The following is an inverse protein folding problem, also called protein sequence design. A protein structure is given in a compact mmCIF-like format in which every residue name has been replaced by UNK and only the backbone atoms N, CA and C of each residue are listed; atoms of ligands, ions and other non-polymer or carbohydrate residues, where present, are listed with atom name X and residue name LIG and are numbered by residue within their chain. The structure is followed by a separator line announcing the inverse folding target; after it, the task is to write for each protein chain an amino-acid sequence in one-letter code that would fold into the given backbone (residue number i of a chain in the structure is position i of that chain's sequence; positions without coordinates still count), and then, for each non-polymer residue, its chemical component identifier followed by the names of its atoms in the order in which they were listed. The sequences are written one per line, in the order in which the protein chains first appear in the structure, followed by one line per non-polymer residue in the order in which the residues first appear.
data_IF_182727004448
#
_entry.id   IF_182727004448
#
_cell.length_a   1.000
_cell.length_b   1.000
_cell.length_c   1.000
_cell.angle_alpha   90.00
_cell.angle_beta   90.00
_cell.angle_gamma   90.00
#
_symmetry.space_group_name_H-M   'P 1'
#
loop_
_entity.id
_entity.type
_entity.pdbx_description
1 polymer ?
#
# COMPACT_ATOMS: atom_id res chain seq x y z
N UNK A 1 24.05 12.32 -26.34
CA UNK A 1 24.38 11.72 -25.22
C UNK A 1 24.34 12.18 -24.23
N UNK A 2 22.49 12.42 -23.75
CA UNK A 2 21.58 13.09 -23.20
C UNK A 2 21.52 13.10 -21.84
N UNK A 3 21.92 14.28 -21.49
CA UNK A 3 21.67 14.87 -19.54
C UNK A 3 20.11 15.18 -19.72
N UNK A 4 19.74 14.16 -19.24
CA UNK A 4 17.76 14.50 -19.00
C UNK A 4 18.12 15.12 -17.64
N UNK A 5 17.97 16.15 -17.80
CA UNK A 5 18.13 17.04 -16.09
C UNK A 5 16.62 16.53 -15.56
N UNK A 6 17.19 16.41 -14.25
CA UNK A 6 16.27 15.68 -13.27
C UNK A 6 15.55 17.09 -12.92
N UNK A 7 14.36 17.86 -13.91
CA UNK A 7 13.69 19.00 -13.80
C UNK A 7 13.06 18.90 -12.48
N UNK A 8 13.25 19.24 -11.28
CA UNK A 8 12.37 19.34 -9.98
C UNK A 8 11.62 19.99 -10.12
N UNK A 9 10.37 19.42 -11.06
CA UNK A 9 9.22 20.72 -11.11
C UNK A 9 8.82 20.52 -9.96
N UNK A 10 8.51 21.39 -8.94
CA UNK A 10 8.08 21.92 -7.60
C UNK A 10 6.32 21.71 -8.26
N UNK A 11 5.35 21.45 -7.16
CA UNK A 11 4.04 21.99 -7.58
C UNK A 11 3.90 23.45 -7.14
N UNK A 12 3.37 24.18 -8.33
CA UNK A 12 3.66 25.35 -8.18
C UNK A 12 1.98 25.68 -7.40
N UNK A 13 2.08 26.68 -6.18
CA UNK A 13 1.66 26.99 -5.31
C UNK A 13 0.06 27.07 -5.83
N UNK A 14 -0.32 27.13 -6.74
CA UNK A 14 -1.53 27.10 -8.02
C UNK A 14 -1.90 25.76 -8.34
N UNK A 15 -1.55 24.42 -8.25
CA UNK A 15 -1.75 23.22 -8.31
C UNK A 15 -3.38 23.18 -7.88
N UNK A 16 -4.62 23.17 -8.15
CA UNK A 16 -6.02 22.48 -7.68
C UNK A 16 -6.25 21.44 -7.87
N UNK A 17 -5.65 20.38 -6.75
CA UNK A 17 -6.12 19.02 -6.85
C UNK A 17 -7.72 19.16 -6.28
N UNK A 18 -8.16 18.33 -7.41
CA UNK A 18 -9.48 17.74 -6.98
C UNK A 18 -9.58 15.50 -6.58
N UNK A 19 -9.85 15.28 -5.50
CA UNK A 19 -9.99 13.92 -5.15
C UNK A 19 -11.37 14.03 -5.06
N UNK A 20 -11.47 12.64 -5.95
CA UNK A 20 -12.68 11.52 -6.29
C UNK A 20 -12.47 10.22 -5.58
N UNK A 21 -13.79 9.46 -5.00
CA UNK A 21 -13.72 8.68 -4.29
C UNK A 21 -14.41 7.45 -5.30
N UNK A 22 -14.27 6.46 -5.66
CA UNK A 22 -14.93 5.53 -6.07
C UNK A 22 -15.15 4.09 -5.18
N UNK A 23 -16.22 3.82 -4.87
CA UNK A 23 -16.48 2.72 -3.84
C UNK A 23 -16.47 1.62 -5.28
N UNK A 24 -15.32 0.26 -5.11
CA UNK A 24 -15.27 -0.56 -5.91
C UNK A 24 -16.07 -2.24 -5.90
N UNK A 25 -15.36 -2.10 -4.60
CA UNK A 25 -16.15 -3.48 -3.60
C UNK A 25 -16.35 -3.38 -2.39
N UNK A 26 -17.14 -4.33 -1.78
CA UNK A 26 -16.81 -3.98 -0.21
C UNK A 26 -15.66 -5.10 0.21
N UNK A 27 -14.85 -4.74 1.11
CA UNK A 27 -13.65 -5.84 1.75
C UNK A 27 -14.33 -6.79 2.84
N UNK A 28 -15.64 -6.04 3.37
CA UNK A 28 -16.11 -6.76 4.66
C UNK A 28 -17.17 -7.57 3.95
N UNK A 29 -17.93 -7.68 3.02
CA UNK A 29 -18.24 -9.03 2.25
C UNK A 29 -17.83 -10.29 2.82
N UNK A 30 -19.32 -11.29 2.70
CA UNK A 30 -18.78 -12.47 3.49
C UNK A 30 -18.06 -13.68 2.16
N UNK A 31 -17.89 -12.82 1.11
CA UNK A 31 -17.25 -12.93 -0.08
C UNK A 31 -15.47 -13.21 0.39
N UNK A 32 -15.13 -12.33 1.15
CA UNK A 32 -13.63 -12.69 1.64
C UNK A 32 -13.11 -12.80 3.02
N UNK A 33 -14.26 -13.40 3.65
CA UNK A 33 -14.69 -13.79 5.34
C UNK A 33 -13.78 -15.40 5.22
N UNK A 34 -13.58 -16.19 4.56
CA UNK A 34 -12.76 -17.29 4.23
C UNK A 34 -11.18 -17.09 4.28
N UNK A 35 -10.39 -15.87 3.67
CA UNK A 35 -9.06 -15.07 3.94
C UNK A 35 -9.35 -14.62 4.99
N UNK A 36 -9.74 -14.01 5.66
CA UNK A 36 -9.68 -12.90 7.06
C UNK A 36 -9.98 -14.54 7.81
N UNK A 37 -10.40 -15.14 7.76
CA UNK A 37 -10.16 -16.69 8.68
C UNK A 37 -9.02 -16.98 8.59
N UNK A 38 -8.60 -17.41 7.61
CA UNK A 38 -7.34 -18.28 7.29
C UNK A 38 -6.21 -17.64 7.77
N UNK A 39 -6.00 -16.40 7.34
CA UNK A 39 -4.95 -15.48 7.97
C UNK A 39 -5.14 -14.89 9.24
N UNK A 40 -6.10 -14.93 9.81
CA UNK A 40 -6.53 -14.14 10.86
C UNK A 40 -5.99 -12.92 10.90
N UNK A 41 -6.30 -12.37 9.92
CA UNK A 41 -6.45 -10.34 9.84
C UNK A 41 -7.29 -9.83 10.49
N UNK A 42 -7.24 -8.48 10.67
CA UNK A 42 -8.28 -7.53 11.59
C UNK A 42 -8.88 -7.91 10.33
N UNK A 43 -10.61 -7.47 10.65
CA UNK A 43 -11.84 -7.40 9.38
C UNK A 43 -11.19 -6.87 8.30
N UNK A 44 -10.01 -5.64 8.24
CA UNK A 44 -9.88 -4.67 7.77
C UNK A 44 -8.89 -5.63 7.11
N UNK A 45 -8.94 -5.77 5.59
CA UNK A 45 -7.77 -5.91 4.44
C UNK A 45 -7.53 -4.93 3.07
N UNK A 46 -7.72 -4.13 3.89
CA UNK A 46 -6.91 -2.89 2.69
C UNK A 46 -6.17 -2.72 2.61
N UNK A 47 -4.90 -3.24 2.54
CA UNK A 47 -3.68 -3.19 1.91
C UNK A 47 -3.76 -4.07 0.60
N UNK A 48 -4.50 -5.31 1.31
CA UNK A 48 -4.51 -6.36 -0.24
C UNK A 48 -5.25 -6.15 -1.21
N UNK A 49 -6.86 -5.41 -0.52
CA UNK A 49 -7.24 -4.92 -1.55
C UNK A 49 -6.73 -3.99 -2.06
N UNK A 50 -6.16 -2.77 -1.81
CA UNK A 50 -5.42 -1.71 -2.61
C UNK A 50 -4.14 -1.92 -3.58
N UNK A 51 -3.26 -3.10 -3.17
CA UNK A 51 -2.64 -4.28 -3.96
C UNK A 51 -3.02 -4.80 -5.18
N UNK A 52 -4.44 -5.54 -4.89
CA UNK A 52 -5.36 -6.52 -5.92
C UNK A 52 -5.55 -5.07 -7.15
N UNK A 53 -6.23 -4.14 -6.47
CA UNK A 53 -6.63 -3.39 -7.13
C UNK A 53 -5.53 -2.64 -7.86
N UNK A 54 -4.48 -2.15 -7.62
CA UNK A 54 -2.99 -1.76 -8.33
C UNK A 54 -2.85 -2.68 -9.62
N UNK A 55 -2.94 -4.47 -9.40
CA UNK A 55 -2.61 -4.97 -10.06
C UNK A 55 -3.35 -5.25 -10.88
N UNK A 56 -4.61 -4.91 -10.72
CA UNK A 56 -5.79 -5.25 -12.13
C UNK A 56 -5.50 -3.60 -12.89
N UNK A 57 -5.33 -2.63 -12.33
CA UNK A 57 -5.67 -1.75 -13.23
C UNK A 57 -4.37 -1.88 -14.08
N UNK A 58 -3.20 -2.23 -13.40
CA UNK A 58 -2.09 -2.20 -14.26
C UNK A 58 -1.74 -3.44 -15.28
N UNK A 59 -2.43 -4.67 -15.30
CA UNK A 59 -3.02 -5.71 -16.10
C UNK A 59 -3.80 -5.28 -17.17
N UNK A 60 -4.67 -4.87 -16.66
CA UNK A 60 -5.79 -4.58 -17.62
C UNK A 60 -6.05 -2.78 -18.28
N UNK A 61 -5.06 -2.12 -17.70
CA UNK A 61 -5.36 -0.24 -18.17
C UNK A 61 -6.27 -0.29 -17.40
N UNK A 62 -6.74 1.19 -16.91
CA UNK A 62 -7.89 1.94 -16.09
C UNK A 62 -9.01 1.20 -16.44
N UNK A 63 -9.17 1.71 -17.59
CA UNK A 63 -10.33 1.66 -18.08
C UNK A 63 -11.52 -0.04 -17.87
N UNK A 64 -10.46 -0.87 -18.57
CA UNK A 64 -11.27 -2.46 -18.62
C UNK A 64 -10.70 -2.75 -16.68
N UNK A 65 -9.93 -2.37 -16.43
CA UNK A 65 -9.38 -2.79 -15.07
C UNK A 65 -10.45 -2.27 -13.94
N UNK A 66 -11.03 -1.37 -13.69
CA UNK A 66 -12.17 -0.63 -13.44
C UNK A 66 -13.28 -1.59 -13.45
N UNK A 67 -13.60 -2.46 -14.70
CA UNK A 67 -14.68 -3.37 -14.86
C UNK A 67 -14.07 -4.36 -14.25
N UNK A 68 -12.97 -4.98 -14.42
CA UNK A 68 -12.41 -6.12 -14.15
C UNK A 68 -12.31 -6.13 -12.36
N UNK A 69 -12.16 -5.21 -11.34
CA UNK A 69 -12.72 -5.04 -9.91
C UNK A 69 -13.96 -5.11 -9.36
N UNK A 70 -14.78 -5.55 -10.61
CA UNK A 70 -16.28 -6.05 -10.20
C UNK A 70 -16.20 -7.59 -10.51
N UNK A 71 -14.85 -8.07 -10.85
CA UNK A 71 -15.06 -9.64 -10.95
C UNK A 71 -14.13 -9.84 -9.56
N UNK A 72 -15.26 -9.94 -8.63
CA UNK A 72 -15.28 -10.31 -6.93
C UNK A 72 -13.80 -11.77 -6.91
N UNK A 73 -13.98 -12.94 -8.06
CA UNK A 73 -13.16 -14.25 -7.64
C UNK A 73 -11.88 -13.60 -8.50
N UNK A 74 -11.67 -12.45 -9.26
CA UNK A 74 -9.98 -12.11 -9.68
C UNK A 74 -9.77 -11.29 -8.44
N UNK A 75 -10.51 -10.44 -8.39
CA UNK A 75 -9.71 -9.92 -7.23
C UNK A 75 -9.31 -10.55 -5.68
N UNK A 76 -10.07 -11.55 -5.13
CA UNK A 76 -9.70 -12.66 -4.10
C UNK A 76 -8.45 -13.14 -4.92
N UNK A 77 -8.49 -14.12 -5.51
CA UNK A 77 -7.50 -14.74 -6.16
C UNK A 77 -6.07 -14.05 -6.01
N UNK A 78 -5.83 -12.54 -6.17
CA UNK A 78 -4.92 -12.07 -6.14
C UNK A 78 -4.76 -11.17 -4.32
N UNK A 79 -5.92 -11.16 -3.58
CA UNK A 79 -5.59 -10.89 -2.56
C UNK A 79 -5.18 -12.15 -1.40
N UNK A 80 -5.94 -13.03 -2.23
CA UNK A 80 -4.55 -14.93 -1.86
C UNK A 80 -3.49 -15.05 -1.82
N UNK A 81 -2.83 -14.74 -3.32
CA UNK A 81 -2.20 -15.00 -3.59
C UNK A 81 -1.14 -13.90 -3.13
N UNK A 82 -1.49 -13.02 -2.45
CA UNK A 82 -0.44 -12.11 -1.30
C UNK A 82 -0.41 -12.25 0.00
N UNK A 83 -1.46 -12.90 0.27
CA UNK A 83 -1.88 -12.90 1.99
C UNK A 83 -0.94 -14.40 2.15
N UNK A 84 -0.73 -15.20 1.35
CA UNK A 84 -0.40 -16.39 1.21
C UNK A 84 1.23 -15.74 1.10
N UNK A 85 1.91 -15.94 0.02
CA UNK A 85 3.13 -14.81 0.05
C UNK A 85 3.69 -14.44 1.28
N UNK A 86 3.02 -13.64 1.77
CA UNK A 86 3.57 -12.97 3.02
C UNK A 86 3.68 -13.81 4.09
N UNK A 87 2.22 -14.79 4.45
CA UNK A 87 2.99 -15.87 5.45
C UNK A 87 3.80 -16.76 5.00
N UNK A 88 3.73 -17.41 4.21
CA UNK A 88 5.20 -17.94 3.42
C UNK A 88 6.75 -18.16 3.74
N UNK A 89 6.74 -16.21 3.59
CA UNK A 89 7.94 -15.69 3.15
C UNK A 89 8.69 -15.16 5.08
N UNK A 90 7.67 -16.00 6.07
CA UNK A 90 8.01 -15.67 7.48
C UNK A 90 8.55 -17.06 7.65
N UNK A 91 7.81 -18.29 7.34
CA UNK A 91 8.06 -19.92 7.66
C UNK A 91 9.57 -20.14 8.03
N UNK A 92 10.30 -19.33 7.49
CA UNK A 92 11.57 -20.10 7.36
C UNK A 92 12.03 -19.90 8.85
N UNK A 93 12.36 -18.34 8.99
CA UNK A 93 12.70 -17.53 10.15
C UNK A 93 11.72 -17.66 11.54
N UNK A 94 10.08 -18.13 11.35
CA UNK A 94 9.61 -18.52 12.14
C UNK A 94 10.09 -20.07 12.85
N UNK A 95 10.14 -21.42 11.91
CA UNK A 95 10.67 -22.31 12.69
C UNK A 95 12.13 -22.24 12.73
N UNK A 96 13.13 -21.52 12.47
CA UNK A 96 14.10 -21.43 12.97
C UNK A 96 14.00 -20.77 14.81
N UNK A 97 13.49 -19.93 15.09
CA UNK A 97 12.77 -19.04 16.18
C UNK A 97 12.18 -20.12 16.77
N UNK A 98 10.87 -20.65 16.77
CA UNK A 98 10.03 -21.63 17.40
C UNK A 98 10.64 -22.83 17.47
N UNK A 99 11.28 -23.25 16.53
CA UNK A 99 11.75 -24.98 16.24
C UNK A 99 9.81 -25.87 16.01
N UNK A 100 9.32 -26.64 16.67
CA UNK A 100 8.36 -27.33 16.53
C UNK A 100 7.17 -26.30 17.33
N UNK A 101 7.37 -25.63 17.73
CA UNK A 101 6.31 -24.77 18.22
C UNK A 101 5.07 -23.93 17.01
N UNK A 102 4.33 -24.86 17.05
CA UNK A 102 3.57 -24.48 15.18
C UNK A 102 2.80 -23.98 15.58
N UNK A 103 1.92 -23.33 17.19
CA UNK A 103 1.18 -22.23 17.19
C UNK A 103 1.78 -20.99 17.28
N UNK A 104 3.22 -20.89 17.70
CA UNK A 104 3.41 -19.81 17.24
C UNK A 104 4.03 -19.32 16.46
N UNK A 105 4.63 -20.60 15.69
CA UNK A 105 5.21 -20.28 14.14
C UNK A 105 3.81 -19.76 13.05
N UNK A 106 2.71 -20.45 13.55
CA UNK A 106 1.73 -20.09 12.74
C UNK A 106 1.09 -18.33 13.24
N UNK A 107 1.37 -18.21 14.44
CA UNK A 107 0.42 -17.02 15.02
C UNK A 107 1.61 -15.93 14.08
N UNK A 108 2.94 -16.02 14.39
CA UNK A 108 4.11 -14.88 13.58
C UNK A 108 3.63 -14.81 12.43
N UNK A 109 3.52 -15.66 11.77
CA UNK A 109 3.04 -15.44 10.34
C UNK A 109 1.61 -14.93 9.75
N UNK A 110 1.02 -15.14 10.46
CA UNK A 110 -0.38 -14.43 10.56
C UNK A 110 -0.24 -12.86 11.46
N UNK A 111 0.44 -12.50 11.92
CA UNK A 111 0.85 -11.03 12.18
C UNK A 111 1.19 -10.38 11.34
N UNK A 112 2.28 -11.07 10.51
CA UNK A 112 3.13 -10.15 9.49
C UNK A 112 1.37 -10.21 8.41
N UNK A 113 0.61 -10.95 8.03
CA UNK A 113 -0.01 -10.36 7.53
C UNK A 113 -0.90 -9.35 7.99
N UNK A 114 -1.46 -9.62 9.02
CA UNK A 114 -1.98 -8.34 9.59
C UNK A 114 -1.76 -7.16 9.81
N UNK A 115 -0.37 -7.37 9.51
CA UNK A 115 0.30 -5.72 9.98
C UNK A 115 0.73 -5.41 8.54
N UNK A 116 0.10 -5.96 7.44
CA UNK A 116 -0.08 -5.39 5.94
C UNK A 116 1.37 -5.31 5.03
N UNK A 117 2.26 -6.02 5.38
CA UNK A 117 3.43 -6.11 5.02
C UNK A 117 3.92 -6.57 3.76
N UNK A 118 3.45 -5.70 2.82
CA UNK A 118 3.30 -5.65 1.00
C UNK A 118 4.73 -5.89 0.33
N UNK A 119 5.51 -5.18 1.23
CA UNK A 119 6.86 -4.49 0.44
C UNK A 119 7.61 -5.61 -0.01
N UNK A 120 8.11 -6.96 0.62
CA UNK A 120 8.69 -8.02 0.35
C UNK A 120 7.54 -8.70 -0.75
N UNK A 121 6.13 -8.47 -0.83
CA UNK A 121 5.66 -9.12 -2.46
C UNK A 121 5.72 -7.92 -3.56
N UNK A 122 5.41 -6.88 -3.35
CA UNK A 122 5.16 -5.55 -4.37
C UNK A 122 6.95 -5.63 -5.20
N UNK A 123 7.57 -5.89 -4.41
CA UNK A 123 9.32 -6.48 -5.23
C UNK A 123 9.39 -7.54 -5.90
N UNK A 124 8.47 -8.43 -5.96
CA UNK A 124 8.05 -9.56 -6.77
C UNK A 124 7.50 -9.45 -7.74
N UNK A 125 6.96 -8.32 -7.78
CA UNK A 125 5.99 -7.78 -9.08
C UNK A 125 6.47 -6.77 -10.26
N UNK A 126 7.64 -6.21 -9.93
CA UNK A 126 8.07 -5.14 -10.77
C UNK A 126 7.38 -4.12 -10.96
N UNK A 127 6.28 -3.93 -10.43
CA UNK A 127 5.33 -2.98 -11.05
C UNK A 127 5.81 -1.69 -11.33
N UNK A 128 5.75 -0.99 -12.76
CA UNK A 128 6.12 0.07 -13.28
C UNK A 128 5.11 1.47 -12.73
N UNK A 129 5.92 2.57 -12.36
CA UNK A 129 4.64 3.80 -12.19
C UNK A 129 3.68 3.48 -10.88
N UNK A 130 3.84 2.64 -9.75
CA UNK A 130 3.38 2.13 -8.71
C UNK A 130 4.18 2.88 -7.52
N UNK A 131 3.87 3.62 -6.48
CA UNK A 131 4.76 4.18 -5.75
C UNK A 131 3.77 4.18 -4.16
N UNK A 132 3.86 3.57 -3.08
CA UNK A 132 3.35 3.21 -1.79
C UNK A 132 3.61 4.56 -0.99
N UNK A 133 2.74 5.48 -0.42
CA UNK A 133 2.96 6.23 0.67
C UNK A 133 2.68 5.46 2.29
N UNK A 134 3.64 5.42 3.27
CA UNK A 134 3.33 4.06 4.27
C UNK A 134 4.12 5.17 5.25
N UNK A 135 3.75 5.62 6.63
CA UNK A 135 3.68 6.00 7.68
C UNK A 135 5.22 5.38 7.90
N UNK A 136 5.82 6.40 8.71
CA UNK A 136 6.95 5.95 9.21
C UNK A 136 6.24 5.12 10.92
N UNK A 137 7.03 3.92 10.87
CA UNK A 137 6.82 3.67 12.37
C UNK A 137 7.86 4.08 13.05
N UNK A 138 8.66 4.81 12.96
CA UNK A 138 9.90 5.22 13.79
C UNK A 138 9.12 6.59 14.31
N UNK A 139 7.97 7.51 13.75
CA UNK A 139 7.58 8.68 14.13
C UNK A 139 6.68 8.31 15.08
N UNK A 140 5.82 7.13 15.36
CA UNK A 140 4.69 7.14 16.20
C UNK A 140 5.71 5.49 17.25
N UNK A 141 6.11 6.53 18.61
CA UNK A 141 7.12 5.37 19.59
C UNK A 141 6.59 4.33 20.00
N UNK A 142 5.03 4.78 20.62
CA UNK A 142 4.29 3.77 21.09
C UNK A 142 4.27 2.29 20.77
N UNK A 143 3.65 2.69 19.31
CA UNK A 143 3.76 1.70 18.14
C UNK A 143 4.82 0.99 17.88
N UNK A 144 6.38 1.38 17.89
CA UNK A 144 7.32 1.08 17.86
C UNK A 144 8.00 0.08 18.56
N UNK A 145 7.65 0.48 19.98
CA UNK A 145 8.10 0.02 21.17
C UNK A 145 7.50 -1.58 21.29
N UNK A 146 6.30 -1.84 20.82
CA UNK A 146 5.33 -2.94 20.91
C UNK A 146 5.59 -3.80 19.53
N UNK A 147 6.44 -3.51 18.59
CA UNK A 147 7.06 -4.10 17.64
C UNK A 147 8.07 -5.06 18.03
N UNK A 148 8.19 -6.09 17.25
CA UNK A 148 9.38 -7.08 17.79
C UNK A 148 9.83 -8.12 16.79
N UNK A 149 10.74 -8.24 16.90
CA UNK A 149 11.31 -9.70 15.42
C UNK A 149 12.11 -8.77 14.50
N UNK A 150 12.19 -9.47 13.31
CA UNK A 150 12.54 -9.43 11.90
C UNK A 150 11.81 -7.89 11.39
N UNK A 151 10.01 -7.58 11.83
CA UNK A 151 9.67 -6.23 11.56
C UNK A 151 10.25 -5.14 12.10
N UNK A 152 10.71 -4.81 13.93
CA UNK A 152 11.67 -3.62 14.11
C UNK A 152 12.72 -3.61 13.44
N UNK A 153 13.40 -5.01 13.25
CA UNK A 153 14.83 -5.09 12.45
C UNK A 153 14.28 -4.34 10.62
N UNK A 154 13.19 -4.63 10.28
CA UNK A 154 13.02 -3.91 9.49
C UNK A 154 12.67 -2.23 9.50
N UNK A 155 11.99 -2.34 10.28
CA UNK A 155 11.73 -0.56 10.41
C UNK A 155 12.91 0.09 10.94
N UNK A 156 13.68 -0.46 11.57
CA UNK A 156 14.98 0.32 11.93
C UNK A 156 15.77 0.80 11.10
N UNK A 157 16.31 -0.47 9.66
CA UNK A 157 17.35 -0.72 9.16
C UNK A 157 16.79 0.40 7.72
N UNK A 158 15.29 0.18 7.27
CA UNK A 158 14.64 0.97 6.41
C UNK A 158 14.14 2.30 6.39
N UNK A 159 13.64 2.63 8.13
CA UNK A 159 13.05 3.88 7.93
C UNK A 159 13.92 4.98 9.00
N UNK A 160 14.65 4.48 9.50
CA UNK A 160 15.94 5.27 10.07
C UNK A 160 16.42 6.94 9.47
N UNK A 161 16.11 6.82 8.34
CA UNK A 161 16.53 7.69 7.33
C UNK A 161 15.23 9.43 7.51
N UNK A 162 13.99 8.42 7.58
CA UNK A 162 12.64 9.35 7.64
C UNK A 162 12.34 9.91 9.24
N UNK A 163 13.25 9.06 9.92
CA UNK A 163 12.63 8.79 11.47
C UNK A 163 12.01 10.37 12.10
N UNK A 164 12.44 11.65 10.91
CA UNK A 164 11.65 13.02 11.56
C UNK A 164 10.82 13.51 10.42
N UNK A 165 10.02 12.52 9.42
CA UNK A 165 9.40 12.41 8.27
C UNK A 165 7.86 12.29 8.93
N UNK A 166 6.45 12.33 8.48
CA UNK A 166 5.19 11.46 9.19
C UNK A 166 5.34 10.29 7.99
N UNK A 167 5.66 10.45 7.03
CA UNK A 167 5.74 9.11 5.84
C UNK A 167 6.84 9.04 4.93
N UNK A 168 7.19 8.07 4.47
CA UNK A 168 8.00 7.99 3.01
C UNK A 168 7.28 7.36 2.13
N UNK A 169 7.99 7.68 0.85
CA UNK A 169 7.87 6.40 -0.39
C UNK A 169 8.14 5.82 -1.17
N UNK A 170 7.76 4.33 -0.61
CA UNK A 170 8.43 2.95 -1.67
C UNK A 170 7.94 2.99 -3.00
N UNK A 171 9.30 3.01 -3.29
CA UNK A 171 9.19 2.70 -5.13
C UNK A 171 9.35 0.96 -5.40
N UNK A 172 8.55 -0.06 -5.54
CA UNK A 172 9.21 -1.19 -5.34
C UNK A 172 9.70 -1.84 -6.57
N UNK A 173 9.66 -1.46 -8.07
CA UNK A 173 10.52 -1.79 -8.63
C UNK A 173 12.40 -1.33 -8.63
N UNK A 174 12.44 -0.44 -7.61
CA UNK A 174 13.73 0.00 -7.77
C UNK A 174 14.29 -0.45 -6.19
N UNK A 175 13.25 -0.87 -5.34
CA UNK A 175 13.38 -1.29 -4.21
C UNK A 175 14.26 -0.42 -3.53
N UNK A 176 13.34 1.05 -3.71
CA UNK A 176 13.78 2.57 -2.73
C UNK A 176 13.05 3.40 -2.02
N UNK A 177 13.53 3.53 -1.10
CA UNK A 177 12.88 4.55 -0.37
C UNK A 177 13.14 5.80 0.01
N UNK A 178 12.10 6.91 -0.80
CA UNK A 178 12.03 8.17 -0.89
C UNK A 178 11.54 9.38 -0.01
N UNK A 179 11.83 9.93 0.28
CA UNK A 179 11.77 11.40 1.08
C UNK A 179 10.55 12.09 0.18
N UNK A 180 9.47 12.40 1.24
CA UNK A 180 8.23 13.03 0.47
C UNK A 180 8.95 14.40 -0.42
N UNK A 181 9.75 15.02 0.45
CA UNK A 181 9.96 16.55 0.33
C UNK A 181 11.22 16.13 -1.31
N UNK A 182 11.23 15.04 -1.15
CA UNK A 182 11.90 14.69 -2.83
C UNK A 182 11.10 14.06 -3.98
N UNK A 183 9.61 13.75 -3.49
CA UNK A 183 8.95 12.76 -4.26
C UNK A 183 7.74 13.63 -4.92
N UNK A 184 7.15 13.79 -5.82
CA UNK A 184 6.80 14.63 -6.80
C UNK A 184 5.41 13.42 -7.33
N UNK A 185 4.17 13.65 -7.15
CA UNK A 185 2.85 13.03 -7.67
C UNK A 185 3.07 13.26 -8.95
N UNK A 186 3.25 11.95 -10.11
CA UNK A 186 3.36 12.35 -11.61
C UNK A 186 1.69 11.58 -11.86
N UNK A 187 1.57 12.15 -13.45
CA UNK A 187 0.27 11.67 -13.87
C UNK A 187 0.80 10.43 -14.14
N UNK A 188 -0.75 9.43 -14.64
CA UNK A 188 -0.97 8.21 -14.92
C UNK A 188 -0.03 6.98 -14.06
N UNK A 189 0.30 7.46 -12.62
CA UNK A 189 0.83 6.67 -11.74
C UNK A 189 -0.60 6.26 -11.25
N UNK A 190 0.13 5.58 -10.56
CA UNK A 190 -0.76 4.47 -9.23
C UNK A 190 -0.22 4.66 -8.07
N UNK A 191 -1.16 4.07 -6.88
CA UNK A 191 -0.52 5.23 -5.30
C UNK A 191 -1.12 3.82 -4.67
N UNK A 192 -0.19 3.43 -3.61
CA UNK A 192 -0.76 3.01 -2.21
C UNK A 192 -0.91 3.74 -1.30
N UNK A 193 -2.21 4.78 -0.67
CA UNK A 193 -1.93 5.60 0.41
C UNK A 193 -2.09 4.67 1.52
N UNK A 194 -1.25 4.56 2.43
CA UNK A 194 -1.32 4.26 3.90
C UNK A 194 -1.85 5.71 5.02
N UNK A 195 -3.44 5.33 5.29
CA UNK A 195 -3.91 6.76 5.60
C UNK A 195 -4.32 6.45 7.15
N UNK A 196 -3.06 6.04 7.84
CA UNK A 196 -3.24 5.82 9.13
C UNK A 196 -3.61 4.23 9.37
N UNK A 197 -3.01 3.06 9.10
CA UNK A 197 -3.43 1.79 8.89
C UNK A 197 -4.88 1.82 7.84
N UNK A 198 -5.27 2.58 6.89
CA UNK A 198 -6.00 2.30 6.10
C UNK A 198 -5.65 2.70 4.74
N UNK A 199 -5.70 1.37 3.82
CA UNK A 199 -4.88 1.96 2.88
C UNK A 199 -5.93 1.78 1.67
N UNK A 200 -5.44 2.62 -0.13
CA UNK A 200 -6.27 2.89 -0.31
C UNK A 200 -5.56 2.99 -1.83
N UNK A 201 -6.03 2.43 -2.70
CA UNK A 201 -5.67 2.84 -4.34
C UNK A 201 -5.96 3.96 -5.13
N UNK A 202 -4.87 4.65 -5.35
CA UNK A 202 -5.10 5.94 -5.89
C UNK A 202 -4.61 5.89 -7.33
N UNK A 203 -4.88 6.83 -8.29
CA UNK A 203 -4.52 7.02 -9.37
C UNK A 203 -5.16 8.33 -9.89
N UNK A 204 -3.54 9.17 -11.00
CA UNK A 204 -3.75 10.81 -10.73
C UNK A 204 -3.80 10.57 -12.48
N UNK A 205 -5.31 11.50 -12.81
CA UNK A 205 -5.36 11.74 -13.93
C UNK A 205 -5.06 13.29 -14.32
N UNK A 206 -4.16 13.67 -15.37
CA UNK A 206 -4.24 15.19 -15.82
C UNK A 206 -5.72 15.30 -16.01
N UNK A 207 -6.11 16.46 -15.92
CA UNK A 207 -7.45 16.99 -16.27
C UNK A 207 -6.59 18.16 -17.07
N UNK A 208 -5.95 18.86 -16.63
CA UNK A 208 -5.55 20.40 -17.63
C UNK A 208 -4.20 20.86 -16.93
N UNK A 209 -3.57 21.59 -17.59
CA UNK A 209 -2.29 21.96 -17.53
C UNK A 209 -1.46 22.09 -16.27
N UNK A 210 -2.85 22.81 -15.24
CA UNK A 210 -2.70 22.90 -13.99
C UNK A 210 -3.21 22.42 -12.36
N UNK A 211 -4.19 21.48 -13.09
CA UNK A 211 -5.51 20.62 -12.58
C UNK A 211 -5.10 19.18 -12.73
N UNK A 212 -5.20 18.47 -11.35
CA UNK A 212 -5.06 17.14 -10.99
C UNK A 212 -5.92 16.66 -10.62
N UNK A 213 -6.67 15.20 -11.03
CA UNK A 213 -7.50 14.85 -10.59
C UNK A 213 -6.81 13.53 -9.90
N UNK A 214 -7.15 13.38 -8.72
CA UNK A 214 -7.01 11.61 -7.91
C UNK A 214 -8.07 10.82 -7.87
N UNK A 215 -8.35 10.01 -8.25
CA UNK A 215 -9.30 9.15 -7.95
C UNK A 215 -8.76 7.92 -7.02
N UNK A 216 -10.04 7.88 -5.67
CA UNK A 216 -9.80 6.92 -4.75
C UNK A 216 -10.53 5.59 -5.35
N UNK A 217 -9.77 4.52 -5.34
CA UNK A 217 -10.65 3.19 -4.99
C UNK A 217 -10.82 2.73 -4.09
N UNK A 218 -11.88 3.00 -2.92
CA UNK A 218 -12.08 2.73 -2.24
C UNK A 218 -12.97 1.25 -1.90
N UNK A 219 -12.71 1.05 -0.49
CA UNK A 219 -13.28 -1.00 -0.43
C UNK A 219 -14.58 -0.65 0.96
N UNK A 220 -13.69 0.32 1.72
CA UNK A 220 -15.28 0.54 2.45
C UNK A 220 -16.44 1.53 2.24
N UNK A 221 -17.67 1.02 2.53
CA UNK A 221 -18.36 1.69 1.18
C UNK A 221 -19.08 2.55 2.28
N UNK A 222 -19.22 3.14 3.39
CA UNK A 222 -19.16 3.94 4.20
C UNK A 222 -18.09 5.02 4.66
N UNK A 223 -16.62 4.91 4.19
CA UNK A 223 -15.44 5.72 4.80
C UNK A 223 -15.79 6.51 3.37
N UNK A 224 -15.56 7.80 3.95
CA UNK A 224 -15.30 9.06 3.26
C UNK A 224 -13.73 9.48 2.92
N UNK A 225 -13.13 8.36 2.39
CA UNK A 225 -11.40 8.52 2.31
C UNK A 225 -11.26 10.00 1.52
N UNK A 226 -11.88 10.37 0.85
CA UNK A 226 -11.56 11.70 0.31
C UNK A 226 -11.69 12.96 1.25
N UNK A 227 -11.85 13.04 2.60
CA UNK A 227 -12.03 13.82 2.91
C UNK A 227 -11.70 13.70 4.58
N UNK A 228 -10.23 12.49 3.73
CA UNK A 228 -9.21 12.15 5.54
C UNK A 228 -7.76 12.99 5.36
N UNK A 229 -8.07 13.51 6.64
CA UNK A 229 -6.69 14.67 6.67
C UNK A 229 -5.32 13.93 6.11
N UNK A 230 -5.20 12.50 6.95
CA UNK A 230 -3.85 12.08 6.35
C UNK A 230 -3.64 11.95 4.76
N UNK A 231 -4.74 11.80 4.26
CA UNK A 231 -4.75 11.57 2.97
C UNK A 231 -4.29 12.64 2.17
N UNK A 232 -5.22 13.94 2.48
CA UNK A 232 -4.61 15.53 2.30
C UNK A 232 -3.43 16.10 2.59
N UNK A 233 -2.35 15.25 3.60
CA UNK A 233 -1.21 15.36 4.02
C UNK A 233 -0.20 14.86 2.90
N UNK A 234 -0.58 13.94 1.85
CA UNK A 234 0.36 13.60 0.98
C UNK A 234 0.41 14.46 -0.35
N UNK A 235 -0.29 15.39 -0.79
CA UNK A 235 -1.09 16.68 -1.57
C UNK A 235 -0.17 17.79 -1.10
N UNK A 236 -0.24 17.97 -0.09
CA UNK A 236 0.56 19.35 0.87
C UNK A 236 1.65 19.80 0.49
#
# INVERSE_FOLDING_TARGET
MDQESSQKVRLNANTKLAIKQIIVYDQFSNFFASLIKMYSTPDHICAYAATANIRIIQQYGTKEGLIKLQEMNLVKAYMEEMMDFTFKSRMDYAKQQWKNDINKIKQYCQDWVANYELSDYLKTLALENVYVFRHVGLFHPQLFEKTKNQERERIIKDETPFKNDPYFIYYPKEDKYISKKEFQIQENHLYIFDTMGHFVCGWVKKKDKNNKDITILETIPHLDTKNNKNLHIFFG
#
